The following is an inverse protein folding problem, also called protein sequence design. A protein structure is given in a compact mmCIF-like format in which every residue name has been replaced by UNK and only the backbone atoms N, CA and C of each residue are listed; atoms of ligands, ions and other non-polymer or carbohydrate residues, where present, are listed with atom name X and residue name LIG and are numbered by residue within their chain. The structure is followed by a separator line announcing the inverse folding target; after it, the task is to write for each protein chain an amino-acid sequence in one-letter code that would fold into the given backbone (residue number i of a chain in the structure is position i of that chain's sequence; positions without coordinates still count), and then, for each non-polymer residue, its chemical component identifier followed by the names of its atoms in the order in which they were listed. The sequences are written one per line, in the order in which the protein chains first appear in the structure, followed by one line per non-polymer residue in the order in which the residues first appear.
data_IF_139123939172
#
_entry.id   IF_139123939172
#
_cell.length_a   1.000
_cell.length_b   1.000
_cell.length_c   1.000
_cell.angle_alpha   90.00
_cell.angle_beta   90.00
_cell.angle_gamma   90.00
#
_symmetry.space_group_name_H-M   'P 1'
#
loop_
_entity.id
_entity.type
_entity.pdbx_description
1 polymer ?
#
# COMPACT_ATOMS: atom_id res chain seq x y z
N UNK A 1 -5.17 -14.70 17.53
CA UNK A 1 -5.12 -14.01 19.16
C UNK A 1 -3.61 -13.50 18.86
N UNK A 2 -3.31 -12.26 18.94
CA UNK A 2 -1.96 -11.65 19.60
C UNK A 2 -0.99 -12.44 20.10
N UNK A 3 0.40 -13.06 19.94
CA UNK A 3 0.71 -13.29 21.24
C UNK A 3 1.80 -12.52 21.70
N UNK A 4 2.11 -11.29 21.13
CA UNK A 4 3.09 -10.47 21.32
C UNK A 4 2.50 -9.36 22.03
N UNK A 5 3.02 -8.79 22.99
CA UNK A 5 2.74 -7.73 24.40
C UNK A 5 2.80 -6.88 23.60
N UNK A 6 3.71 -6.58 22.00
CA UNK A 6 3.54 -4.89 21.70
C UNK A 6 2.36 -5.13 20.65
N UNK A 7 1.40 -6.13 20.12
CA UNK A 7 0.30 -5.99 19.12
C UNK A 7 -1.15 -5.82 20.33
N UNK A 8 -0.78 -6.25 21.07
CA UNK A 8 -2.35 -5.75 22.30
C UNK A 8 -1.61 -4.32 22.97
N UNK A 9 -0.53 -3.57 22.41
CA UNK A 9 -1.12 -2.72 22.84
C UNK A 9 0.10 -2.29 24.32
N UNK A 10 0.39 -3.07 24.86
CA UNK A 10 1.49 -2.67 26.22
C UNK A 10 2.50 -2.22 25.84
N UNK A 11 2.95 -2.46 24.81
CA UNK A 11 4.64 -2.07 24.68
C UNK A 11 4.18 -0.88 22.95
N UNK A 12 3.28 -1.44 22.31
CA UNK A 12 2.87 -0.49 21.09
C UNK A 12 1.51 0.64 21.37
N UNK A 13 2.28 1.58 20.40
CA UNK A 13 1.13 2.86 20.63
C UNK A 13 0.37 2.53 19.59
N UNK A 14 -0.87 3.25 19.22
CA UNK A 14 -1.36 2.90 18.49
C UNK A 14 -0.98 3.47 17.15
N UNK A 15 -0.20 4.72 17.49
CA UNK A 15 0.28 5.17 15.93
C UNK A 15 1.25 4.54 15.13
N UNK A 16 2.10 4.24 16.16
CA UNK A 16 3.23 2.96 15.89
C UNK A 16 2.42 1.55 15.35
N UNK A 17 1.52 1.02 16.11
CA UNK A 17 0.77 -0.45 15.59
C UNK A 17 0.12 0.17 13.84
N UNK A 18 -0.40 1.56 13.96
CA UNK A 18 -0.99 1.68 12.74
C UNK A 18 -0.20 1.56 11.37
N UNK A 19 1.07 1.74 11.49
CA UNK A 19 2.08 2.29 10.85
C UNK A 19 2.44 0.51 10.13
N UNK A 20 2.64 -0.02 10.97
CA UNK A 20 2.84 -1.77 11.02
C UNK A 20 1.61 -3.02 10.37
N UNK A 21 0.66 -1.85 10.53
CA UNK A 21 -0.50 -2.63 9.89
C UNK A 21 -0.44 -3.48 8.71
N UNK A 22 -0.82 -4.11 8.44
CA UNK A 22 -0.46 -5.19 6.92
C UNK A 22 -1.69 -4.23 5.56
N UNK A 23 -2.38 -3.30 6.07
CA UNK A 23 -3.25 -2.63 5.30
C UNK A 23 -2.13 -1.55 4.85
N UNK A 24 -1.26 -1.25 5.99
CA UNK A 24 -0.67 0.46 5.52
C UNK A 24 0.86 -0.43 4.93
N UNK A 25 1.55 -1.26 5.01
CA UNK A 25 2.44 -1.87 3.69
C UNK A 25 2.22 -1.71 2.96
N UNK A 26 0.69 -2.28 2.42
CA UNK A 26 0.07 -2.21 1.23
C UNK A 26 0.15 -1.02 0.79
N UNK A 27 -0.53 0.20 1.27
CA UNK A 27 -1.10 1.13 0.86
C UNK A 27 0.72 1.55 0.66
N UNK A 28 1.95 1.98 1.28
CA UNK A 28 2.96 1.93 0.90
C UNK A 28 3.57 1.84 0.00
N UNK A 29 3.26 0.35 -0.88
CA UNK A 29 3.77 -0.12 -1.83
C UNK A 29 3.16 0.42 -3.10
N UNK A 30 2.05 0.45 -2.80
CA UNK A 30 1.10 1.21 -3.84
C UNK A 30 1.49 2.92 -3.94
N UNK A 31 1.79 3.39 -2.85
CA UNK A 31 2.85 4.66 -3.54
C UNK A 31 4.05 4.84 -4.11
N UNK A 32 4.62 3.66 -3.44
CA UNK A 32 5.91 3.64 -4.31
C UNK A 32 5.65 3.51 -5.96
N UNK A 33 4.87 2.53 -5.88
CA UNK A 33 4.47 1.75 -7.46
C UNK A 33 3.71 3.45 -8.29
N UNK A 34 2.75 4.01 -7.55
CA UNK A 34 2.49 5.22 -8.16
C UNK A 34 3.90 6.33 -8.49
N UNK A 35 4.25 6.44 -7.90
CA UNK A 35 5.28 7.07 -7.66
C UNK A 35 6.60 6.79 -8.84
N UNK A 36 6.55 5.54 -9.27
CA UNK A 36 7.46 4.82 -10.10
C UNK A 36 6.74 5.05 -11.35
N UNK A 37 5.24 5.10 -11.69
CA UNK A 37 4.42 5.36 -12.50
C UNK A 37 4.37 6.94 -13.22
N UNK A 38 4.69 7.83 -12.16
CA UNK A 38 4.46 9.17 -12.40
C UNK A 38 5.83 9.30 -13.04
N UNK A 39 7.36 8.68 -12.66
CA UNK A 39 8.55 9.00 -13.05
C UNK A 39 8.84 8.31 -14.30
N UNK A 40 7.85 7.26 -14.60
CA UNK A 40 8.59 6.83 -15.78
C UNK A 40 7.57 7.43 -17.19
N UNK A 41 6.31 8.20 -16.98
CA UNK A 41 5.78 9.63 -17.70
C UNK A 41 6.81 10.40 -17.68
N UNK A 42 7.78 10.77 -17.05
CA UNK A 42 8.10 12.10 -17.37
C UNK A 42 9.28 11.76 -18.01
N UNK A 43 10.12 10.70 -18.05
CA UNK A 43 11.35 10.46 -19.22
C UNK A 43 10.27 9.67 -20.78
N UNK A 44 8.59 9.41 -20.85
CA UNK A 44 8.11 9.11 -21.74
C UNK A 44 8.12 7.39 -22.09
N UNK A 45 8.11 7.14 -21.19
CA UNK A 45 8.36 5.21 -21.39
C UNK A 45 6.96 4.74 -20.87
N UNK A 46 5.95 6.00 -20.42
CA UNK A 46 4.38 5.67 -20.36
C UNK A 46 3.74 6.76 -20.87
N UNK A 47 2.68 7.00 -21.51
CA UNK A 47 1.89 8.31 -21.15
C UNK A 47 1.28 8.52 -20.31
N UNK A 48 1.41 10.09 -19.97
CA UNK A 48 1.72 10.81 -18.86
C UNK A 48 0.05 10.54 -18.21
N UNK A 49 -1.47 10.02 -19.00
CA UNK A 49 -2.57 9.64 -18.82
C UNK A 49 -2.82 8.41 -18.15
N UNK A 50 -2.63 7.06 -18.62
CA UNK A 50 -1.43 6.32 -18.14
C UNK A 50 -0.88 6.29 -16.59
N UNK A 51 0.17 7.16 -16.51
CA UNK A 51 0.79 7.12 -14.58
C UNK A 51 -0.09 8.04 -14.14
N UNK A 52 -1.13 8.85 -14.33
CA UNK A 52 -1.73 9.47 -13.82
C UNK A 52 -3.03 9.01 -13.34
N UNK A 53 -4.08 7.59 -13.87
CA UNK A 53 -5.01 6.83 -13.73
C UNK A 53 -4.50 5.47 -12.94
N UNK A 54 -3.26 5.59 -12.88
CA UNK A 54 -2.43 4.82 -12.15
C UNK A 54 -2.22 4.99 -10.59
N UNK A 55 -1.73 6.30 -10.96
CA UNK A 55 -1.40 6.85 -9.44
C UNK A 55 -2.69 7.17 -8.59
N UNK A 56 -4.05 7.41 -9.25
CA UNK A 56 -5.28 7.62 -8.58
C UNK A 56 -5.24 6.60 -8.09
N UNK A 57 -5.52 5.23 -9.15
CA UNK A 57 -6.14 3.79 -8.71
C UNK A 57 -5.38 3.56 -7.10
N UNK A 58 -3.89 3.61 -7.38
CA UNK A 58 -3.33 3.69 -6.41
C UNK A 58 -3.48 4.08 -4.98
N UNK A 59 -3.71 5.69 -5.00
CA UNK A 59 -4.39 6.16 -3.44
C UNK A 59 -5.76 6.39 -3.45
N UNK A 60 -6.36 5.09 -4.51
CA UNK A 60 -7.98 5.40 -4.24
C UNK A 60 -8.56 4.58 -2.59
N UNK A 61 -7.77 3.90 -2.26
CA UNK A 61 -8.28 3.18 -0.80
C UNK A 61 -9.15 2.43 -1.29
N UNK A 62 -9.09 1.98 -2.09
CA UNK A 62 -9.88 0.48 -3.22
C UNK A 62 -9.21 -0.97 -2.84
N UNK A 63 -8.27 -0.76 -2.55
CA UNK A 63 -7.13 -1.80 -2.81
C UNK A 63 -7.10 -2.40 -1.10
N UNK A 64 -7.48 -3.61 -0.91
CA UNK A 64 -7.07 -4.00 0.09
C UNK A 64 -6.47 -5.51 0.48
N UNK A 65 -5.55 -5.59 1.52
CA UNK A 65 -4.77 -6.58 2.28
C UNK A 65 -5.81 -7.57 1.84
N UNK A 66 -7.09 -8.05 1.91
CA UNK A 66 -7.81 -9.07 1.86
C UNK A 66 -8.06 -9.21 0.38
N UNK A 67 -7.97 -8.27 -0.38
CA UNK A 67 -8.20 -8.96 -2.13
C UNK A 67 -6.77 -9.78 -2.33
N UNK A 68 -6.03 -8.96 -2.36
CA UNK A 68 -4.32 -9.01 -2.21
C UNK A 68 -4.42 -10.92 -1.75
N UNK A 69 -4.54 -11.10 -0.37
CA UNK A 69 -4.23 -12.42 -0.19
C UNK A 69 -5.31 -13.57 -0.82
N UNK A 70 -6.26 -13.24 -1.09
CA UNK A 70 -7.16 -14.02 -2.19
C UNK A 70 -6.80 -14.26 -3.50
N UNK A 71 -5.78 -13.75 -4.17
CA UNK A 71 -5.04 -13.36 -5.21
C UNK A 71 -4.11 -14.16 -5.24
N UNK A 72 -3.37 -14.00 -3.88
CA UNK A 72 -1.87 -14.65 -4.07
C UNK A 72 -2.30 -16.43 -3.34
N UNK A 73 -3.32 -16.87 -3.24
CA UNK A 73 -3.44 -18.34 -2.67
C UNK A 73 -4.45 -19.19 -3.27
N UNK A 74 -4.19 -18.31 -5.11
CA UNK A 74 -4.18 -19.79 -5.94
C UNK A 74 -2.74 -19.85 -6.12
#
# INVERSE_FOLDING_TARGET
MSILPIDTGRYGTKEMLDIFREQKKIDYQLDIEAAAALSQSEIGLIPASIAKDISRIAKSGKITAKRIKQLEAK
#
